data_IF_928632080584
#
_entry.id   IF_928632080584
#
_cell.length_a   1.000
_cell.length_b   1.000
_cell.length_c   1.000
_cell.angle_alpha   90.00
_cell.angle_beta   90.00
_cell.angle_gamma   90.00
#
_symmetry.space_group_name_H-M   'P 1'
#
loop_
_entity.id
_entity.type
_entity.pdbx_description
1 polymer ?
#
# COMPACT_ATOMS: atom_id res chain seq x y z
N UNK A 1 -16.20 4.65 6.43
CA UNK A 1 -15.02 5.32 4.87
C UNK A 1 -15.03 6.34 4.21
N UNK A 2 -13.52 7.02 4.31
CA UNK A 2 -13.35 8.44 3.64
C UNK A 2 -14.01 7.80 2.46
N UNK A 3 -14.54 9.09 1.58
CA UNK A 3 -14.68 8.94 -0.12
C UNK A 3 -13.21 8.56 -1.06
N UNK A 4 -12.95 7.23 -1.36
CA UNK A 4 -11.56 6.85 -1.95
C UNK A 4 -12.19 7.77 -3.42
N UNK A 5 -11.61 8.32 -3.66
CA UNK A 5 -11.38 9.06 -5.35
C UNK A 5 -11.15 8.64 -5.94
N UNK A 6 -11.05 7.60 -7.20
CA UNK A 6 -10.83 7.07 -8.46
C UNK A 6 -9.99 7.73 -9.32
N UNK A 7 -9.00 7.97 -8.94
CA UNK A 7 -7.83 8.58 -10.40
C UNK A 7 -7.88 7.94 -11.73
N UNK A 8 -7.93 9.02 -12.71
CA UNK A 8 -7.70 8.56 -13.98
C UNK A 8 -6.59 8.41 -14.58
N UNK A 9 -6.60 7.69 -15.45
CA UNK A 9 -5.13 7.19 -16.30
C UNK A 9 -4.52 8.37 -16.01
N UNK A 10 -4.61 10.09 -16.14
CA UNK A 10 -4.17 11.30 -16.67
C UNK A 10 -3.80 11.88 -14.96
N UNK A 11 -4.43 11.07 -14.00
CA UNK A 11 -4.52 11.88 -12.66
C UNK A 11 -2.63 10.85 -12.32
N UNK A 12 -3.27 9.72 -12.21
CA UNK A 12 -1.81 8.77 -12.63
C UNK A 12 -0.67 9.13 -12.87
N UNK A 13 -0.66 9.88 -13.86
CA UNK A 13 0.69 10.25 -14.92
C UNK A 13 0.90 11.47 -14.09
N UNK A 14 0.11 11.86 -13.08
CA UNK A 14 0.98 13.20 -12.20
C UNK A 14 1.20 13.01 -11.08
N UNK A 15 0.77 12.00 -10.20
CA UNK A 15 1.36 11.55 -9.13
C UNK A 15 2.85 11.07 -9.54
N UNK A 16 3.42 11.88 -8.41
CA UNK A 16 5.04 11.76 -9.06
C UNK A 16 4.94 10.65 -8.23
N UNK A 17 5.50 9.52 -8.82
CA UNK A 17 5.56 8.10 -8.58
C UNK A 17 6.87 8.13 -7.91
N UNK A 18 7.04 8.49 -6.33
CA UNK A 18 8.05 8.48 -5.66
C UNK A 18 8.71 7.66 -5.65
N UNK A 19 10.26 7.81 -5.99
CA UNK A 19 11.04 6.70 -5.58
C UNK A 19 10.72 6.40 -3.77
N UNK A 20 10.46 4.84 -3.58
CA UNK A 20 10.41 4.45 -2.35
C UNK A 20 12.11 4.20 -1.91
N UNK A 21 12.62 4.99 -0.88
CA UNK A 21 13.94 4.74 0.30
C UNK A 21 13.76 2.64 0.14
N UNK A 22 12.33 2.49 0.87
CA UNK A 22 12.51 1.25 1.33
C UNK A 22 11.21 0.32 0.93
N UNK A 23 11.17 -0.62 -0.16
CA UNK A 23 10.05 -1.69 -0.26
C UNK A 23 10.03 -2.59 0.78
N UNK A 24 9.25 -3.06 1.15
CA UNK A 24 8.93 -4.06 2.33
C UNK A 24 7.71 -5.11 1.72
N UNK A 25 8.10 -6.26 1.45
CA UNK A 25 7.07 -7.67 0.26
C UNK A 25 6.69 -7.68 1.73
N UNK A 26 5.50 -8.07 1.54
CA UNK A 26 4.15 -8.74 2.27
C UNK A 26 3.29 -10.04 2.02
N UNK A 27 3.68 -11.42 2.11
CA UNK A 27 3.30 -11.95 2.03
C UNK A 27 1.80 -12.34 3.20
N UNK A 28 1.06 -12.25 1.49
CA UNK A 28 -0.35 -12.09 2.67
C UNK A 28 -1.02 -13.47 2.54
N UNK A 29 -0.24 -14.74 2.69
CA UNK A 29 -0.92 -16.35 2.75
C UNK A 29 -1.81 -16.53 1.72
N UNK A 30 -2.67 -15.66 1.17
CA UNK A 30 -3.43 -16.18 0.25
C UNK A 30 -3.08 -16.41 -1.15
N UNK A 31 -1.93 -16.65 -1.57
CA UNK A 31 -1.15 -16.51 -2.53
C UNK A 31 -1.07 -15.16 -3.69
N UNK A 32 -0.95 -13.96 -2.40
CA UNK A 32 -0.87 -12.68 -3.35
C UNK A 32 0.32 -11.88 -2.44
N UNK A 33 1.18 -11.81 -3.45
CA UNK A 33 2.54 -10.72 -2.60
C UNK A 33 1.99 -9.45 -2.94
N UNK A 34 2.25 -8.80 -2.07
CA UNK A 34 2.21 -7.06 -2.51
C UNK A 34 3.28 -6.40 -1.17
N UNK A 35 3.60 -5.71 -2.21
CA UNK A 35 4.97 -4.36 -1.91
C UNK A 35 4.61 -2.97 -1.23
N UNK A 36 4.91 -2.50 0.19
CA UNK A 36 4.53 -1.61 0.74
C UNK A 36 5.95 -0.65 0.44
N UNK A 37 5.99 1.20 0.11
CA UNK A 37 6.81 1.55 0.63
C UNK A 37 6.76 2.09 1.90
N UNK A 38 7.80 2.40 2.46
CA UNK A 38 8.03 2.72 3.95
C UNK A 38 7.88 4.11 4.12
N UNK A 39 8.33 4.72 3.18
CA UNK A 39 8.34 6.15 3.22
C UNK A 39 7.29 6.88 3.42
N UNK A 40 5.77 5.89 2.80
CA UNK A 40 4.74 6.35 2.89
C UNK A 40 3.97 5.72 4.71
N UNK A 41 4.85 6.07 5.79
CA UNK A 41 4.31 4.97 7.04
C UNK A 41 5.26 6.43 8.04
N UNK A 42 4.29 6.63 9.28
CA UNK A 42 5.45 7.88 9.73
C UNK A 42 5.93 7.36 11.26
N UNK A 43 5.55 5.75 11.20
CA UNK A 43 6.41 4.34 11.88
C UNK A 43 6.33 3.21 11.63
N UNK A 44 6.66 2.46 11.75
CA UNK A 44 6.96 0.57 11.58
C UNK A 44 5.27 0.24 12.40
N UNK A 45 5.05 0.93 13.40
CA UNK A 45 3.86 0.51 14.21
C UNK A 45 2.41 0.79 12.76
N UNK A 46 2.43 1.69 12.26
CA UNK A 46 1.52 2.06 11.24
C UNK A 46 1.49 1.02 9.81
N UNK A 47 2.97 0.82 9.88
CA UNK A 47 3.20 0.07 8.69
C UNK A 47 2.43 -1.39 8.98
N UNK A 48 3.08 -1.79 10.10
CA UNK A 48 2.13 -3.46 10.06
C UNK A 48 0.81 -3.10 10.52
N UNK A 49 -0.05 -2.25 11.21
CA UNK A 49 -1.21 -2.46 11.04
C UNK A 49 -1.49 -2.48 9.40
N UNK A 50 -1.55 -1.20 8.79
CA UNK A 50 -2.03 -1.19 7.24
C UNK A 50 -1.59 -3.21 6.72
N UNK A 51 -0.16 -3.55 6.87
CA UNK A 51 0.20 -4.73 6.83
C UNK A 51 -1.37 -6.04 6.71
N UNK A 52 -1.70 -5.80 7.72
CA UNK A 52 -2.73 -6.63 8.33
C UNK A 52 -3.78 -6.68 7.93
N UNK A 53 -4.13 -5.54 7.95
CA UNK A 53 -5.62 -4.36 7.15
C UNK A 53 -5.40 -4.89 5.64
N UNK A 54 -4.53 -4.94 4.76
CA UNK A 54 -4.30 -5.57 3.31
C UNK A 54 -4.59 -6.94 3.33
N UNK A 55 -3.82 -7.16 4.49
CA UNK A 55 -4.15 -9.28 4.32
C UNK A 55 -5.40 -9.62 4.07
N UNK A 56 -6.23 -8.59 5.08
CA UNK A 56 -7.54 -9.17 5.33
C UNK A 56 -8.54 -8.55 4.16
N UNK A 57 -7.99 -7.70 3.74
CA UNK A 57 -8.70 -7.57 1.95
C UNK A 57 -8.79 -8.07 0.97
N UNK A 58 -7.36 -8.56 1.37
CA UNK A 58 -6.26 -9.35 -0.16
C UNK A 58 -7.16 -10.45 0.14
N UNK A 59 -7.16 -11.23 1.28
CA UNK A 59 -7.74 -12.59 1.40
C UNK A 59 -8.90 -13.01 1.90
N UNK A 60 -9.97 -11.74 1.99
CA UNK A 60 -11.43 -12.06 2.13
C UNK A 60 -11.94 -11.87 0.88
#
# INVERSE_FOLDING_TARGET
MKNLKKLSKNDLKKVNGGSCSQWYSVDSGCGRDYYMCGDNYSSPRQMHQAMMELNEIKCG
#
